data_IF_027861105267
#
_entry.id   IF_027861105267
#
_cell.length_a   1.000
_cell.length_b   1.000
_cell.length_c   1.000
_cell.angle_alpha   90.00
_cell.angle_beta   90.00
_cell.angle_gamma   90.00
#
_symmetry.space_group_name_H-M   'P 1'
#
loop_
_entity.id
_entity.type
_entity.pdbx_description
1 polymer ?
#
# COMPACT_ATOMS: atom_id res chain seq x y z
N UNK A 1 -14.67 22.99 5.81
CA UNK A 1 -14.12 21.82 7.01
C UNK A 1 -12.71 21.31 5.90
N UNK A 2 -11.66 21.33 6.81
CA UNK A 2 -10.53 20.97 6.52
C UNK A 2 -10.55 19.62 5.64
N UNK A 3 -10.65 19.44 4.53
CA UNK A 3 -10.55 17.97 4.52
C UNK A 3 -9.45 17.32 4.88
N UNK A 4 -9.58 16.24 5.81
CA UNK A 4 -8.42 15.15 6.11
C UNK A 4 -7.35 14.52 4.87
N UNK A 5 -6.51 15.40 5.38
CA UNK A 5 -5.28 14.55 4.16
C UNK A 5 -4.59 13.20 4.32
N UNK A 6 -5.62 12.59 5.17
CA UNK A 6 -5.10 11.05 5.41
C UNK A 6 -5.85 10.14 5.07
N UNK A 7 -5.55 9.40 4.23
CA UNK A 7 -6.65 8.51 3.81
C UNK A 7 -6.11 7.08 3.89
N UNK A 8 -6.33 6.08 4.33
CA UNK A 8 -5.94 4.53 5.10
C UNK A 8 -7.00 3.42 4.12
N UNK A 9 -8.12 3.96 3.72
CA UNK A 9 -8.84 2.94 2.67
C UNK A 9 -9.46 4.05 1.10
N UNK A 10 -9.30 3.11 -0.16
CA UNK A 10 -9.85 3.44 -0.72
C UNK A 10 -10.14 2.67 -1.82
N UNK A 11 -11.16 2.66 -2.27
CA UNK A 11 -11.93 2.05 -3.22
C UNK A 11 -11.24 2.31 -5.18
N UNK A 12 -10.66 1.52 -5.74
CA UNK A 12 -10.52 2.08 -7.29
C UNK A 12 -10.75 0.98 -8.02
N UNK A 13 -11.08 1.37 -9.19
CA UNK A 13 -12.12 0.31 -9.92
C UNK A 13 -10.35 0.12 -11.32
N UNK A 14 -9.80 -1.01 -11.51
CA UNK A 14 -8.51 -1.12 -12.64
C UNK A 14 -9.18 -2.03 -13.97
N UNK A 15 -8.70 -1.61 -15.31
CA UNK A 15 -8.68 -2.17 -15.76
C UNK A 15 -6.91 -2.68 -16.48
N UNK A 16 -6.87 -3.94 -16.99
CA UNK A 16 -5.53 -4.31 -18.13
C UNK A 16 -5.99 -4.29 -18.86
N UNK A 17 -4.76 -3.73 -19.97
CA UNK A 17 -4.85 -3.64 -21.15
C UNK A 17 -5.13 -4.80 -22.33
N UNK A 18 -6.22 -4.34 -23.02
CA UNK A 18 -6.47 -5.92 -24.35
C UNK A 18 -5.42 -6.21 -25.20
N UNK A 19 -5.20 -7.48 -25.36
CA UNK A 19 -4.26 -7.84 -26.78
C UNK A 19 -4.53 -7.59 -27.69
N UNK A 20 -3.48 -6.84 -28.81
CA UNK A 20 -3.65 -6.65 -30.08
C UNK A 20 -4.20 -7.41 -30.93
N UNK A 21 -4.76 -7.35 -32.03
CA UNK A 21 -5.49 -9.19 -33.16
C UNK A 21 -4.22 -8.82 -33.71
N UNK A 22 -3.84 -10.36 -34.09
CA UNK A 22 -3.58 -10.85 -35.61
C UNK A 22 -3.26 -10.23 -36.59
N UNK A 23 -2.93 -9.88 -37.37
CA UNK A 23 -2.80 -9.51 -38.86
C UNK A 23 -3.00 -10.55 -40.22
N UNK A 24 -4.22 -10.45 -40.62
CA UNK A 24 -4.44 -10.97 -42.11
C UNK A 24 -3.98 -11.23 -43.28
N UNK A 25 -2.97 -10.04 -43.12
CA UNK A 25 -2.41 -9.35 -44.18
C UNK A 25 -1.88 -10.35 -45.40
N UNK A 26 -1.89 -10.54 -46.61
CA UNK A 26 -1.37 -11.32 -47.39
C UNK A 26 -0.38 -10.41 -48.11
N UNK A 27 0.83 -11.09 -48.26
CA UNK A 27 1.70 -10.37 -49.16
C UNK A 27 1.64 -10.49 -50.51
N UNK A 28 1.83 -9.12 -51.37
CA UNK A 28 1.73 -8.44 -52.50
C UNK A 28 2.83 -7.93 -52.52
N UNK A 29 3.60 -8.22 -54.17
CA UNK A 29 4.53 -7.46 -54.46
C UNK A 29 4.45 -7.64 -55.85
N UNK A 30 5.34 -6.73 -56.96
CA UNK A 30 5.28 -6.77 -58.32
C UNK A 30 6.16 -7.47 -58.32
N UNK A 31 5.13 -8.74 -59.64
CA UNK A 31 5.59 -9.47 -59.86
C UNK A 31 5.46 -11.07 -58.99
N UNK A 32 5.21 -10.68 -57.84
CA UNK A 32 4.35 -11.78 -56.76
C UNK A 32 2.86 -12.03 -56.58
N UNK A 33 2.17 -12.51 -57.22
CA UNK A 33 0.52 -12.13 -57.21
C UNK A 33 0.31 -12.59 -55.82
N UNK A 34 0.49 -14.05 -55.72
CA UNK A 34 0.32 -15.04 -54.74
C UNK A 34 1.63 -15.38 -53.52
N UNK A 35 1.78 -13.86 -52.89
CA UNK A 35 2.84 -14.16 -51.82
C UNK A 35 2.72 -14.38 -50.31
N UNK A 36 2.09 -15.38 -50.61
CA UNK A 36 1.48 -15.69 -49.10
C UNK A 36 1.19 -15.07 -48.13
N UNK A 37 0.86 -15.91 -46.92
CA UNK A 37 0.30 -15.27 -45.08
C UNK A 37 1.86 -14.53 -45.03
N UNK A 38 1.61 -13.09 -44.69
CA UNK A 38 2.84 -12.41 -44.19
C UNK A 38 2.29 -11.42 -42.56
N UNK A 39 1.00 -11.76 -42.29
CA UNK A 39 0.68 -10.95 -41.17
C UNK A 39 1.33 -11.38 -39.92
N UNK A 40 1.69 -10.30 -39.31
CA UNK A 40 2.32 -10.49 -37.91
C UNK A 40 1.45 -10.39 -36.63
N UNK A 41 1.80 -10.58 -35.68
CA UNK A 41 1.23 -11.18 -34.32
C UNK A 41 0.75 -9.92 -33.52
N UNK A 42 -0.18 -9.80 -33.00
CA UNK A 42 -0.51 -8.75 -32.08
C UNK A 42 0.26 -8.34 -30.50
N UNK A 43 0.72 -7.25 -30.22
CA UNK A 43 0.84 -6.89 -28.94
C UNK A 43 0.61 -7.36 -27.61
N UNK A 44 0.96 -7.24 -26.65
CA UNK A 44 0.12 -8.14 -25.35
C UNK A 44 -0.28 -6.55 -24.47
N UNK A 45 -1.29 -6.77 -24.08
CA UNK A 45 -1.96 -5.64 -23.35
C UNK A 45 -0.78 -5.73 -21.96
N UNK A 46 -0.93 -4.36 -21.57
CA UNK A 46 -0.55 -3.81 -20.37
C UNK A 46 -1.12 -4.47 -19.43
N UNK A 47 -0.05 -4.73 -18.53
CA UNK A 47 -0.28 -5.29 -16.76
C UNK A 47 -1.03 -4.34 -16.22
N UNK A 48 -1.47 -4.59 -14.69
CA UNK A 48 -1.35 -3.63 -13.44
C UNK A 48 -0.73 -4.17 -12.28
N UNK A 49 0.19 -3.15 -11.99
CA UNK A 49 1.41 -3.99 -10.74
C UNK A 49 1.51 -2.75 -9.80
N UNK A 50 1.39 -3.83 -8.73
CA UNK A 50 1.11 -2.64 -7.53
C UNK A 50 2.31 -2.75 -6.87
N UNK A 51 3.35 -1.48 -6.83
CA UNK A 51 4.58 -1.64 -6.03
C UNK A 51 4.45 -0.73 -5.09
N UNK A 52 5.15 -1.21 -3.84
CA UNK A 52 5.70 -0.82 -2.88
C UNK A 52 6.55 0.34 -2.77
N UNK A 53 6.16 1.77 -2.00
CA UNK A 53 7.00 3.05 -1.56
C UNK A 53 6.82 3.42 -0.53
N UNK A 54 8.00 3.71 0.57
CA UNK A 54 8.11 4.03 1.45
C UNK A 54 7.69 5.28 1.78
N UNK A 55 8.14 6.18 0.70
CA UNK A 55 8.02 7.32 0.78
C UNK A 55 6.27 7.92 0.91
N UNK A 56 5.62 6.84 0.55
CA UNK A 56 4.10 7.27 0.77
C UNK A 56 3.72 6.40 2.11
N UNK A 57 2.69 7.51 2.53
CA UNK A 57 2.11 7.39 4.04
C UNK A 57 0.97 6.95 4.09
N UNK A 58 0.11 7.50 2.92
CA UNK A 58 -1.30 7.49 2.58
C UNK A 58 -1.85 6.97 1.45
N UNK A 59 -2.92 6.81 1.09
CA UNK A 59 -3.62 6.29 -0.19
C UNK A 59 -4.23 7.81 -0.98
N UNK A 60 -3.70 9.07 -0.06
CA UNK A 60 -4.40 10.11 -0.65
C UNK A 60 -4.56 10.14 -1.99
N UNK A 61 -3.44 9.99 -2.67
CA UNK A 61 -3.38 10.55 -4.12
C UNK A 61 -4.02 9.32 -5.17
N UNK A 62 -4.64 7.96 -4.79
CA UNK A 62 -5.25 7.13 -5.37
C UNK A 62 -6.52 7.21 -4.87
N UNK A 63 -7.29 8.31 -4.09
CA UNK A 63 -9.03 8.80 -3.87
C UNK A 63 -9.20 9.86 -4.68
N UNK A 64 -8.05 10.34 -5.61
CA UNK A 64 -8.33 11.44 -6.98
C UNK A 64 -7.77 10.60 -7.99
N UNK A 65 -7.29 9.15 -8.44
CA UNK A 65 -6.77 8.75 -9.45
C UNK A 65 -8.11 7.35 -9.07
N UNK A 66 -9.08 7.32 -9.25
CA UNK A 66 -9.91 5.73 -8.82
C UNK A 66 -10.04 5.12 -10.05
N UNK A 67 -9.92 5.43 -11.68
CA UNK A 67 -10.05 4.44 -12.65
C UNK A 67 -8.41 4.77 -12.97
N UNK A 68 -7.74 2.81 -12.91
CA UNK A 68 -6.60 2.88 -13.04
C UNK A 68 -6.80 1.53 -14.80
N UNK A 69 -6.04 2.22 -15.86
CA UNK A 69 -5.92 1.50 -16.94
C UNK A 69 -4.80 1.47 -17.45
N UNK A 70 -4.58 0.57 -17.86
CA UNK A 70 -3.24 -0.14 -18.46
C UNK A 70 -3.49 -0.01 -20.20
N UNK A 71 -2.65 0.05 -20.77
CA UNK A 71 -2.29 0.41 -22.28
C UNK A 71 -2.92 -1.00 -22.92
N UNK A 72 -3.82 -0.66 -23.98
CA UNK A 72 -3.76 -1.71 -25.01
C UNK A 72 -2.78 -2.05 -25.80
N UNK A 73 -2.58 -3.40 -26.06
CA UNK A 73 -2.26 -3.94 -27.57
C UNK A 73 -2.05 -3.65 -29.16
N UNK A 74 -1.21 -3.17 -29.68
CA UNK A 74 -1.32 -2.92 -31.04
C UNK A 74 -1.66 -3.98 -31.74
N UNK A 75 -2.38 -4.02 -33.22
CA UNK A 75 -2.64 -4.91 -33.77
C UNK A 75 -1.34 -5.38 -34.60
N UNK A 76 -1.50 -6.61 -34.81
CA UNK A 76 -0.05 -6.91 -35.68
C UNK A 76 -0.34 -6.55 -37.56
N UNK A 77 1.08 -5.97 -37.99
CA UNK A 77 0.97 -5.08 -38.86
C UNK A 77 1.27 -6.21 -40.34
N UNK A 78 1.89 -5.75 -41.34
CA UNK A 78 2.54 -6.61 -42.59
C UNK A 78 4.32 -6.74 -42.19
N UNK A 79 4.33 -7.74 -43.36
CA UNK A 79 5.68 -8.18 -42.81
C UNK A 79 6.16 -8.75 -42.28
N UNK A 80 5.01 -9.99 -41.01
CA UNK A 80 5.51 -9.81 -39.88
C UNK A 80 5.96 -9.33 -38.99
N UNK A 81 4.89 -7.86 -38.98
CA UNK A 81 5.69 -7.02 -38.34
C UNK A 81 4.77 -7.25 -37.01
N UNK A 82 5.28 -7.24 -35.78
CA UNK A 82 4.61 -7.50 -34.44
C UNK A 82 4.03 -6.14 -33.66
N UNK A 83 2.88 -6.00 -33.50
CA UNK A 83 1.93 -4.69 -32.83
C UNK A 83 3.25 -4.37 -31.68
N UNK A 84 3.02 -2.97 -31.08
CA UNK A 84 3.30 -2.50 -30.16
C UNK A 84 2.84 -3.26 -28.86
N UNK A 85 3.57 -3.68 -27.84
CA UNK A 85 3.16 -4.23 -26.33
C UNK A 85 2.48 -2.73 -25.69
N UNK A 86 1.42 -2.95 -25.37
CA UNK A 86 0.81 -1.52 -24.05
C UNK A 86 1.55 -1.52 -22.98
N UNK A 87 1.66 -0.11 -22.29
CA UNK A 87 2.28 -0.04 -21.50
C UNK A 87 1.79 -0.19 -20.10
N UNK A 88 2.45 -0.88 -19.23
CA UNK A 88 1.74 -1.31 -17.93
C UNK A 88 1.78 0.17 -16.92
N UNK A 89 0.83 -0.20 -16.47
CA UNK A 89 0.63 0.78 -15.10
C UNK A 89 0.93 0.37 -13.71
N UNK A 90 1.93 1.25 -13.18
CA UNK A 90 1.82 0.77 -11.76
C UNK A 90 1.09 1.50 -11.18
N UNK A 91 1.14 0.99 -9.61
CA UNK A 91 0.14 2.12 -8.63
C UNK A 91 0.71 2.08 -7.42
N UNK A 92 1.45 2.44 -6.99
CA UNK A 92 2.87 3.18 -5.85
C UNK A 92 1.88 3.03 -4.78
N UNK A 93 1.68 2.05 -3.71
CA UNK A 93 1.23 1.73 -2.71
C UNK A 93 2.04 2.49 -1.42
N UNK A 94 2.07 2.66 0.08
CA UNK A 94 2.78 2.62 0.98
C UNK A 94 2.71 1.11 1.37
N UNK A 95 4.11 1.01 1.65
CA UNK A 95 4.24 -0.48 2.74
C UNK A 95 2.98 -0.77 3.78
N UNK A 96 2.49 -2.38 4.24
CA UNK A 96 1.28 -2.22 4.96
C UNK A 96 0.40 -2.26 3.97
N UNK A 97 0.42 -1.86 3.07
CA UNK A 97 -1.04 -1.75 1.85
C UNK A 97 -1.66 -3.11 1.60
N UNK A 98 -3.05 -3.91 2.23
CA UNK A 98 -3.75 -5.02 1.73
C UNK A 98 -4.78 -4.60 0.80
N UNK A 99 -4.83 -5.64 -0.21
CA UNK A 99 -5.78 -5.11 -0.99
C UNK A 99 -7.07 -6.65 -1.29
N UNK A 100 -8.16 -6.10 -1.02
CA UNK A 100 -9.53 -6.70 -1.15
C UNK A 100 -9.81 -6.72 -2.49
N UNK A 101 -10.89 -7.95 -2.90
CA UNK A 101 -11.82 -7.73 -3.91
C UNK A 101 -13.06 -7.00 -3.79
N UNK A 102 -13.47 -5.73 -3.87
CA UNK A 102 -14.50 -4.97 -3.72
C UNK A 102 -15.75 -5.61 -4.08
N UNK A 103 -15.74 -6.89 -4.16
CA UNK A 103 -17.51 -7.40 -4.60
C UNK A 103 -17.29 -8.58 -3.87
N UNK A 104 -16.46 -9.40 -3.81
CA UNK A 104 -16.35 -10.87 -2.78
C UNK A 104 -15.49 -10.50 -1.34
N UNK A 105 -15.24 -9.47 -1.56
CA UNK A 105 -14.62 -9.11 -0.02
C UNK A 105 -12.75 -9.88 0.20
N UNK A 106 -12.76 -10.76 -0.71
CA UNK A 106 -11.53 -11.41 -0.74
C UNK A 106 -10.23 -11.34 -0.47
N UNK A 107 -9.61 -11.43 0.32
CA UNK A 107 -7.76 -10.96 -0.18
C UNK A 107 -7.36 -11.71 -1.12
N UNK A 108 -6.86 -10.62 -1.94
CA UNK A 108 -6.47 -10.78 -3.25
C UNK A 108 -4.73 -11.11 -2.81
N UNK A 109 -3.88 -9.87 -2.21
CA UNK A 109 -2.65 -9.63 -1.83
C UNK A 109 -1.96 -8.55 -0.71
N UNK A 110 -1.12 -8.48 -0.58
CA UNK A 110 -0.50 -7.45 0.30
C UNK A 110 1.19 -6.63 -0.27
N UNK A 111 1.26 -5.72 0.22
CA UNK A 111 2.46 -5.08 0.06
C UNK A 111 3.41 -4.88 1.21
N UNK A 112 4.13 -5.14 1.58
CA UNK A 112 5.03 -4.87 2.98
C UNK A 112 6.22 -4.05 2.64
N UNK A 113 7.23 -4.72 1.39
CA UNK A 113 8.33 -4.08 1.43
C UNK A 113 8.35 -3.03 0.29
N UNK A 114 9.38 -2.23 0.60
CA UNK A 114 9.51 -1.26 -0.26
C UNK A 114 10.16 -1.73 -1.87
N UNK A 115 9.19 -1.23 -2.83
CA UNK A 115 10.15 -2.16 -4.08
C UNK A 115 9.47 -3.53 -4.72
N UNK A 116 8.36 -3.59 -3.43
CA UNK A 116 7.96 -5.15 -3.75
C UNK A 116 6.36 -4.91 -5.21
N UNK A 117 6.83 -5.72 -6.30
CA UNK A 117 5.98 -5.43 -6.98
C UNK A 117 5.12 -7.15 -7.05
N UNK A 118 4.10 -6.75 -7.22
CA UNK A 118 2.88 -7.83 -7.16
C UNK A 118 1.75 -7.33 -8.59
N UNK A 119 1.65 -8.25 -9.32
CA UNK A 119 1.04 -8.32 -10.56
C UNK A 119 -0.51 -8.03 -10.35
N UNK A 120 -1.11 -7.31 -10.30
CA UNK A 120 -2.47 -7.06 -9.44
C UNK A 120 -3.78 -8.02 -10.82
N UNK A 121 -3.51 -7.29 -12.29
CA UNK A 121 -3.65 -7.56 -13.30
C UNK A 121 -2.66 -7.95 -14.76
N UNK A 122 -3.32 -9.07 -15.00
CA UNK A 122 -2.76 -9.25 -16.42
C UNK A 122 -3.17 -9.20 -17.40
N UNK A 123 -2.83 -8.12 -18.35
CA UNK A 123 -2.72 -7.80 -19.64
C UNK A 123 -2.97 -9.08 -20.70
N UNK A 124 -3.63 -8.94 -21.94
CA UNK A 124 -4.46 -10.07 -22.37
C UNK A 124 -3.08 -10.40 -23.51
N UNK A 125 -3.02 -11.35 -23.75
CA UNK A 125 -1.66 -11.69 -25.05
C UNK A 125 -2.59 -11.23 -26.43
N UNK A 126 -1.28 -10.30 -26.99
CA UNK A 126 -2.04 -10.49 -28.34
C UNK A 126 -1.93 -11.82 -29.29
N UNK A 127 -2.75 -11.48 -30.71
CA UNK A 127 -3.10 -13.11 -31.25
C UNK A 127 -2.22 -12.85 -32.42
N UNK A 128 -2.20 -14.04 -32.73
CA UNK A 128 -1.25 -14.65 -33.43
C UNK A 128 -1.66 -14.39 -35.27
N UNK A 129 -0.99 -13.91 -35.59
CA UNK A 129 -0.70 -13.69 -37.20
C UNK A 129 -1.12 -14.59 -38.41
N UNK A 130 -1.68 -14.71 -39.17
CA UNK A 130 -2.46 -15.77 -40.47
C UNK A 130 -0.56 -16.13 -40.80
N UNK A 131 0.73 -15.76 -40.71
CA UNK A 131 1.58 -16.73 -40.82
C UNK A 131 2.00 -17.80 -40.14
N UNK A 132 1.37 -17.97 -38.89
CA UNK A 132 1.80 -18.68 -37.70
C UNK A 132 0.40 -20.16 -38.45
N UNK A 133 -0.66 -19.92 -38.99
CA UNK A 133 -1.66 -20.74 -39.39
C UNK A 133 -1.42 -21.76 -40.97
N UNK A 134 -0.37 -21.40 -41.42
CA UNK A 134 0.35 -21.83 -42.55
C UNK A 134 0.61 -23.10 -42.72
N UNK A 135 0.18 -24.66 -43.07
CA UNK A 135 0.04 -25.70 -43.36
C UNK A 135 0.53 -25.99 -44.44
N UNK A 136 0.45 -26.97 -44.74
CA UNK A 136 0.92 -27.69 -45.79
C UNK A 136 -0.47 -28.04 -46.89
N UNK A 137 -1.56 -28.10 -46.18
CA UNK A 137 -2.36 -28.33 -46.73
C UNK A 137 -3.41 -26.84 -47.13
N UNK A 138 -3.18 -26.16 -45.79
CA UNK A 138 -3.43 -24.47 -46.22
C UNK A 138 -2.41 -23.64 -46.24
N UNK A 139 -2.17 -23.06 -47.54
CA UNK A 139 -1.13 -22.48 -47.83
C UNK A 139 -1.37 -21.26 -47.76
N UNK A 140 -2.71 -20.34 -47.61
CA UNK A 140 -3.04 -19.06 -47.69
C UNK A 140 -4.03 -18.81 -46.51
N UNK A 141 -3.86 -19.23 -45.42
CA UNK A 141 -4.54 -18.50 -44.55
C UNK A 141 -5.12 -16.94 -44.68
N UNK A 142 -6.80 -17.03 -44.23
CA UNK A 142 -7.38 -15.55 -44.41
C UNK A 142 -8.10 -15.20 -43.13
N UNK A 143 -7.86 -15.80 -41.54
CA UNK A 143 -7.63 -15.93 -40.72
C UNK A 143 -6.30 -15.56 -39.83
N UNK A 144 -6.62 -14.65 -38.57
CA UNK A 144 -5.82 -14.69 -37.10
C UNK A 144 -6.17 -14.93 -36.27
N UNK A 145 -5.63 -15.44 -34.98
CA UNK A 145 -6.10 -15.22 -33.89
C UNK A 145 -6.51 -13.63 -33.32
N UNK A 146 -8.07 -13.21 -32.78
CA UNK A 146 -7.44 -12.15 -32.02
C UNK A 146 -7.38 -12.09 -30.56
N UNK A 147 -7.05 -10.89 -30.15
CA UNK A 147 -6.01 -10.40 -29.02
C UNK A 147 -7.13 -11.09 -28.16
N UNK A 148 -6.42 -11.29 -26.80
CA UNK A 148 -7.31 -11.97 -25.21
C UNK A 148 -7.88 -10.85 -24.85
N UNK A 149 -8.91 -10.60 -24.26
CA UNK A 149 -9.91 -9.74 -23.65
C UNK A 149 -8.89 -9.37 -22.83
N UNK A 150 -9.42 -7.94 -22.08
CA UNK A 150 -8.87 -7.32 -20.59
C UNK A 150 -9.44 -7.77 -19.54
N UNK A 151 -8.99 -7.88 -18.72
CA UNK A 151 -9.20 -7.66 -17.04
C UNK A 151 -9.59 -6.75 -16.60
N UNK A 152 -10.65 -7.02 -16.01
CA UNK A 152 -11.38 -5.93 -14.94
C UNK A 152 -11.55 -6.22 -13.43
N UNK A 153 -11.09 -5.29 -12.42
CA UNK A 153 -11.58 -5.71 -11.26
C UNK A 153 -11.44 -4.48 -10.64
N UNK A 154 -12.43 -4.54 -9.75
CA UNK A 154 -12.90 -3.33 -8.33
C UNK A 154 -12.14 -3.78 -7.17
N UNK A 155 -11.28 -3.08 -6.68
CA UNK A 155 -11.00 -3.27 -5.43
C UNK A 155 -10.83 -2.39 -4.07
N UNK A 156 -10.52 -2.76 -3.50
CA UNK A 156 -10.12 -1.88 -2.16
C UNK A 156 -8.81 -2.24 -1.63
N UNK A 157 -8.41 -0.91 -1.47
CA UNK A 157 -6.58 -0.80 -0.43
C UNK A 157 -6.98 -0.33 0.57
N UNK A 158 -6.35 -1.08 1.41
CA UNK A 158 -6.35 -0.66 3.23
C UNK A 158 -5.29 -0.66 3.69
N UNK A 159 -4.39 0.35 4.16
CA UNK A 159 -3.40 0.59 4.79
C UNK A 159 -3.33 -0.11 6.07
N UNK A 160 -2.56 -0.81 6.50
CA UNK A 160 -2.48 -1.73 7.90
C UNK A 160 -2.10 -1.25 8.65
N UNK A 161 -0.81 -0.49 8.19
CA UNK A 161 0.51 -0.13 8.97
C UNK A 161 0.45 1.45 9.08
N UNK A 162 0.11 1.48 10.38
CA UNK A 162 -0.34 3.13 10.85
C UNK A 162 1.20 4.10 10.72
N UNK A 163 1.84 3.50 11.71
CA UNK A 163 3.41 3.78 11.75
C UNK A 163 4.24 2.64 12.40
N UNK A 164 5.91 2.87 11.65
CA UNK A 164 6.71 1.57 12.50
C UNK A 164 6.92 1.73 14.07
N UNK A 165 6.47 3.08 14.43
CA UNK A 165 6.87 3.14 16.17
C UNK A 165 5.70 3.66 16.55
N UNK A 166 5.18 3.02 17.43
CA UNK A 166 4.11 3.57 17.98
C UNK A 166 4.27 4.28 19.44
N UNK A 167 4.01 5.65 19.84
CA UNK A 167 4.70 5.69 21.61
C UNK A 167 3.26 5.31 22.46
N UNK A 168 3.83 4.32 23.43
CA UNK A 168 3.07 4.47 24.80
C UNK A 168 3.52 5.24 25.95
N UNK A 169 2.67 5.75 26.78
CA UNK A 169 2.89 6.05 28.03
C UNK A 169 1.92 7.09 28.70
N UNK A 170 2.19 7.23 29.98
CA UNK A 170 0.81 8.16 30.64
C UNK A 170 0.72 9.58 30.25
N UNK A 171 -0.22 10.31 30.40
CA UNK A 171 -0.70 11.64 30.30
C UNK A 171 0.94 12.80 30.40
N UNK A 172 1.42 13.80 30.33
CA UNK A 172 2.31 14.36 30.13
C UNK A 172 3.63 13.53 30.37
N UNK A 173 3.78 12.31 29.74
CA UNK A 173 4.99 11.57 29.59
C UNK A 173 6.15 12.12 28.61
N UNK A 174 5.46 13.13 27.75
CA UNK A 174 6.52 14.14 26.90
C UNK A 174 6.56 13.27 25.14
N UNK A 175 5.39 12.38 24.79
CA UNK A 175 4.91 11.80 23.77
C UNK A 175 4.95 13.23 22.48
N UNK A 176 4.17 13.87 22.73
CA UNK A 176 3.74 15.02 21.50
C UNK A 176 5.07 15.49 21.32
N UNK A 177 5.94 15.83 22.40
CA UNK A 177 7.02 16.65 22.57
C UNK A 177 8.34 16.27 21.83
N UNK A 178 8.60 14.96 22.45
CA UNK A 178 9.26 13.57 21.71
C UNK A 178 8.92 13.41 20.66
N UNK A 179 7.59 13.48 19.34
CA UNK A 179 7.31 13.52 18.26
C UNK A 179 8.13 14.63 17.88
N UNK A 180 7.56 15.94 18.13
CA UNK A 180 7.72 16.85 17.60
C UNK A 180 9.05 17.19 17.12
N UNK A 181 9.97 17.34 18.34
CA UNK A 181 11.38 17.52 18.37
C UNK A 181 12.20 15.84 17.23
N UNK A 182 11.91 15.12 17.13
CA UNK A 182 12.47 14.22 15.97
C UNK A 182 11.79 14.29 14.71
N UNK A 183 10.79 14.54 14.38
CA UNK A 183 10.32 14.74 13.48
C UNK A 183 10.67 15.54 12.43
N UNK A 184 10.94 15.61 10.98
CA UNK A 184 11.95 16.24 10.14
C UNK A 184 10.43 17.50 9.66
N UNK A 185 9.31 17.43 9.79
CA UNK A 185 8.13 18.21 9.68
C UNK A 185 7.60 18.29 10.55
N UNK A 186 6.58 19.58 11.32
CA UNK A 186 5.65 19.51 11.71
C UNK A 186 4.87 18.44 11.60
N UNK A 187 4.51 17.58 13.02
CA UNK A 187 3.86 16.38 12.98
C UNK A 187 1.99 16.64 11.97
N UNK A 188 1.52 15.34 11.49
CA UNK A 188 0.68 15.78 11.38
C UNK A 188 -0.63 15.15 11.94
N UNK A 189 -1.26 15.77 12.38
CA UNK A 189 -2.64 15.22 12.93
C UNK A 189 -3.44 14.67 11.89
N UNK A 190 -3.70 13.45 11.62
CA UNK A 190 -4.13 12.42 11.21
C UNK A 190 -5.50 12.44 11.27
N UNK A 191 -7.16 13.11 10.74
CA UNK A 191 -8.24 12.79 10.56
C UNK A 191 -8.94 11.22 10.75
N UNK A 192 -9.74 10.34 11.58
CA UNK A 192 -9.83 9.26 10.89
C UNK A 192 -11.28 9.37 11.57
N UNK A 193 -12.14 9.01 10.41
CA UNK A 193 -13.06 8.96 10.69
C UNK A 193 -14.22 8.16 11.61
N UNK A 194 -13.21 7.25 11.88
CA UNK A 194 -13.64 6.55 13.01
C UNK A 194 -13.01 6.61 14.09
N UNK A 195 -11.93 7.82 14.25
CA UNK A 195 -11.47 8.41 15.97
C UNK A 195 -11.85 9.29 16.37
N UNK A 196 -12.39 9.25 17.27
CA UNK A 196 -12.60 10.45 18.22
C UNK A 196 -11.22 11.05 18.74
N UNK A 197 -10.09 10.25 18.73
CA UNK A 197 -8.95 10.95 19.39
C UNK A 197 -8.15 10.92 17.60
N UNK A 198 -7.48 11.87 17.37
CA UNK A 198 -6.65 12.16 16.17
C UNK A 198 -5.37 11.51 16.60
N UNK A 199 -4.65 10.49 15.63
CA UNK A 199 -3.49 10.42 15.99
C UNK A 199 -2.16 11.14 15.34
N UNK A 200 -0.76 12.00 16.09
CA UNK A 200 -0.14 12.95 15.34
C UNK A 200 0.90 11.80 14.91
N UNK A 201 1.22 11.84 13.50
CA UNK A 201 2.03 11.07 13.05
C UNK A 201 3.22 12.17 12.75
N UNK A 202 4.48 11.54 12.88
CA UNK A 202 5.62 12.67 12.32
C UNK A 202 7.03 10.97 11.33
N UNK A 203 7.65 12.39 10.69
CA UNK A 203 8.74 11.24 9.86
C UNK A 203 10.08 11.60 10.68
N UNK A 204 10.29 10.14 11.15
CA UNK A 204 11.42 10.54 11.85
C UNK A 204 12.95 10.28 10.75
N UNK A 205 13.94 11.30 10.49
CA UNK A 205 14.79 11.14 9.45
C UNK A 205 16.18 10.19 9.86
N UNK A 206 16.27 9.53 9.35
CA UNK A 206 17.56 8.91 10.10
C UNK A 206 18.64 8.72 9.19
N UNK A 207 19.96 8.36 9.07
CA UNK A 207 20.94 8.54 8.52
C UNK A 207 20.78 8.02 6.89
N UNK A 208 21.66 8.36 6.36
CA UNK A 208 21.85 7.93 4.42
C UNK A 208 20.15 8.30 4.11
N UNK A 209 19.33 9.31 4.50
CA UNK A 209 18.16 9.28 3.71
C UNK A 209 17.28 8.25 4.04
N UNK A 210 17.33 7.68 5.06
CA UNK A 210 16.85 6.55 5.59
C UNK A 210 15.31 7.27 6.45
N UNK A 211 13.95 7.36 6.73
CA UNK A 211 13.19 7.25 7.55
C UNK A 211 12.93 6.20 8.20
N UNK A 212 11.56 6.85 9.35
CA UNK A 212 10.62 5.80 9.57
C UNK A 212 9.34 6.96 10.26
N UNK A 213 8.57 5.76 10.46
CA UNK A 213 7.08 6.99 10.94
C UNK A 213 6.84 6.65 12.67
N UNK A 214 6.98 7.44 13.01
CA UNK A 214 6.12 7.68 14.73
C UNK A 214 4.80 8.04 14.75
N UNK A 215 4.31 7.47 15.48
CA UNK A 215 2.69 7.67 15.99
C UNK A 215 2.49 7.89 17.26
N UNK A 216 2.32 9.56 17.72
CA UNK A 216 1.32 9.44 18.57
C UNK A 216 -0.10 8.86 19.25
N UNK A 217 -0.34 8.05 19.94
CA UNK A 217 -1.75 7.78 20.13
C UNK A 217 -2.13 8.44 21.32
N UNK A 218 -2.69 9.43 21.43
CA UNK A 218 -3.35 9.80 22.52
C UNK A 218 -4.98 9.34 23.49
N UNK A 219 -4.64 8.66 24.61
CA UNK A 219 -5.60 8.27 25.40
C UNK A 219 -5.64 6.82 25.68
N UNK A 220 -4.24 6.00 25.18
CA UNK A 220 -4.43 4.61 25.61
C UNK A 220 -4.79 4.73 27.49
N UNK A 221 -4.86 5.44 28.33
CA UNK A 221 -4.68 5.43 29.68
C UNK A 221 -5.85 6.04 30.25
N UNK A 222 -6.70 6.43 29.81
CA UNK A 222 -7.53 7.07 30.51
C UNK A 222 -9.05 6.37 30.50
N UNK A 223 -9.30 5.26 30.79
CA UNK A 223 -10.60 4.82 31.10
C UNK A 223 -11.29 3.60 30.02
N UNK A 224 -9.68 2.78 29.29
CA UNK A 224 -9.88 2.18 28.87
C UNK A 224 -10.56 0.60 29.36
N UNK A 225 -10.65 0.54 30.26
CA UNK A 225 -10.85 -0.53 31.36
C UNK A 225 -12.74 -0.26 31.56
N UNK A 226 -13.06 1.16 31.43
CA UNK A 226 -14.09 1.10 32.07
C UNK A 226 -15.65 0.95 31.03
N UNK A 227 -15.54 0.16 29.81
CA UNK A 227 -15.81 -0.25 28.89
C UNK A 227 -16.62 1.11 28.07
N UNK A 228 -16.55 2.25 28.03
CA UNK A 228 -16.96 3.28 27.13
C UNK A 228 -16.53 2.82 25.69
N UNK A 229 -17.22 2.29 24.69
CA UNK A 229 -17.21 2.18 23.21
C UNK A 229 -15.63 2.28 22.88
N UNK A 230 -15.22 3.47 23.04
CA UNK A 230 -13.87 4.25 22.04
C UNK A 230 -12.95 3.05 22.10
N UNK A 231 -12.48 2.34 23.02
CA UNK A 231 -11.42 1.77 23.06
C UNK A 231 -11.03 0.46 21.90
N UNK A 232 -12.14 0.25 21.43
CA UNK A 232 -11.92 -1.16 20.78
C UNK A 232 -11.19 -0.93 19.45
N UNK A 233 -11.64 0.13 18.29
CA UNK A 233 -11.42 1.30 17.45
C UNK A 233 -9.88 1.26 16.99
N UNK A 234 -9.63 2.00 18.37
CA UNK A 234 -8.51 3.02 18.46
C UNK A 234 -7.32 1.88 18.60
N UNK A 235 -7.85 1.07 19.36
CA UNK A 235 -6.40 0.01 19.71
C UNK A 235 -6.10 -1.05 18.45
N UNK A 236 -6.63 -0.99 16.96
CA UNK A 236 -6.73 -1.70 16.20
C UNK A 236 -5.51 -0.77 15.98
N UNK A 237 -4.99 0.35 16.17
CA UNK A 237 -4.33 1.14 15.26
C UNK A 237 -2.56 1.00 16.01
N UNK A 238 -2.97 0.32 17.56
CA UNK A 238 -2.03 -0.14 17.97
C UNK A 238 -1.14 -0.90 17.75
N UNK A 239 -1.79 -2.52 17.02
CA UNK A 239 -1.68 -3.56 16.41
C UNK A 239 -0.98 -3.75 15.27
N UNK A 240 -1.40 -2.40 14.53
CA UNK A 240 -0.62 -1.90 13.09
C UNK A 240 1.17 -1.33 12.92
N UNK A 241 1.40 -0.71 14.60
CA UNK A 241 3.25 -0.59 14.96
C UNK A 241 3.81 -1.79 14.82
N UNK A 242 5.12 -1.40 14.53
CA UNK A 242 5.81 -2.41 13.92
C UNK A 242 6.61 -2.53 15.45
N UNK A 243 6.99 -1.61 16.61
CA UNK A 243 7.74 -1.87 17.52
C UNK A 243 6.61 -0.68 18.80
N UNK A 244 6.86 -0.65 19.65
CA UNK A 244 6.29 0.01 20.73
C UNK A 244 6.94 0.51 21.19
N UNK A 245 7.35 2.12 21.58
CA UNK A 245 8.40 3.06 22.56
C UNK A 245 7.37 3.64 23.90
N UNK A 246 7.45 2.90 24.81
CA UNK A 246 7.26 3.14 25.61
C UNK A 246 7.92 4.35 26.63
N UNK A 247 7.14 5.21 27.04
CA UNK A 247 7.73 6.39 27.47
C UNK A 247 7.56 6.83 29.10
N UNK A 248 8.18 6.60 29.75
CA UNK A 248 8.05 6.86 31.71
C UNK A 248 8.68 8.18 31.86
N UNK A 249 7.77 9.10 32.64
CA UNK A 249 8.98 10.36 32.69
C UNK A 249 9.59 9.69 34.26
N UNK A 250 11.16 10.56 33.75
CA UNK A 250 11.74 10.33 35.04
C UNK A 250 11.63 10.65 36.32
N UNK A 251 10.65 12.10 36.58
CA UNK A 251 9.50 12.29 37.98
C UNK A 251 9.06 11.53 38.44
N UNK A 252 8.69 10.18 37.92
CA UNK A 252 7.88 9.02 38.23
C UNK A 252 8.12 8.70 39.62
N UNK A 253 7.56 8.34 40.70
CA UNK A 253 7.81 7.54 42.19
C UNK A 253 8.16 6.38 41.82
N UNK A 254 8.18 5.29 41.00
CA UNK A 254 8.23 4.10 40.67
C UNK A 254 8.44 3.96 38.90
N UNK A 255 9.42 3.96 38.33
CA UNK A 255 9.20 3.84 36.76
C UNK A 255 9.08 2.13 36.27
N UNK A 256 9.52 1.36 37.38
CA UNK A 256 9.07 -0.05 36.95
C UNK A 256 7.59 -0.05 37.11
N UNK A 257 7.11 0.16 37.90
CA UNK A 257 5.78 -0.44 38.28
C UNK A 257 5.40 0.72 36.84
N UNK A 258 4.97 1.90 36.98
CA UNK A 258 4.32 2.48 35.89
C UNK A 258 4.71 1.39 34.63
N UNK A 259 5.99 1.39 34.13
CA UNK A 259 5.94 0.54 32.98
C UNK A 259 4.94 -0.52 33.42
N UNK A 260 5.07 -1.55 34.22
CA UNK A 260 4.17 -2.46 34.62
C UNK A 260 2.64 -2.26 34.59
N UNK A 261 2.25 -1.14 34.96
CA UNK A 261 1.14 -0.84 34.47
C UNK A 261 0.29 -0.56 33.28
N UNK A 262 1.39 0.23 32.51
CA UNK A 262 1.12 0.16 31.00
C UNK A 262 1.08 -1.21 30.10
N UNK A 263 2.09 -1.81 30.57
CA UNK A 263 2.07 -3.39 30.24
C UNK A 263 0.75 -4.06 30.30
N UNK A 264 0.24 -4.19 31.63
CA UNK A 264 -1.06 -4.42 31.69
C UNK A 264 -2.54 -4.05 31.32
N UNK A 265 -2.41 -2.45 30.65
CA UNK A 265 -3.20 -2.05 30.08
C UNK A 265 -3.24 -2.63 28.52
N UNK A 266 -2.21 -2.68 28.62
CA UNK A 266 -1.90 -3.11 26.74
C UNK A 266 -2.60 -4.55 26.76
N UNK A 267 -2.11 -5.35 27.72
CA UNK A 267 -2.39 -7.32 28.30
C UNK A 267 -3.79 -7.03 28.05
N UNK A 268 -4.33 -6.36 28.81
CA UNK A 268 -6.18 -6.18 29.00
C UNK A 268 -7.01 -6.29 27.50
N UNK A 269 -6.18 -5.07 26.91
CA UNK A 269 -6.64 -4.82 25.61
C UNK A 269 -6.48 -5.67 24.53
N UNK A 270 -5.46 -6.73 24.16
CA UNK A 270 -4.92 -7.28 23.54
C UNK A 270 -3.38 -8.16 24.01
N UNK A 271 -3.88 -9.37 24.55
CA UNK A 271 -2.65 -10.35 25.05
C UNK A 271 -1.65 -10.18 23.49
N UNK A 272 -1.86 -10.12 22.43
CA UNK A 272 -1.14 -10.00 21.37
C UNK A 272 -0.11 -8.95 21.23
N UNK A 273 0.06 -7.97 21.72
CA UNK A 273 0.47 -6.90 21.83
C UNK A 273 1.89 -7.20 22.54
N UNK A 274 1.77 -8.08 23.68
CA UNK A 274 2.90 -8.24 24.60
C UNK A 274 4.09 -9.38 23.31
N UNK A 275 4.21 -9.19 22.16
CA UNK A 275 4.62 -10.22 21.62
C UNK A 275 5.48 -9.50 20.37
N UNK A 276 4.95 -8.32 20.84
CA UNK A 276 6.01 -6.98 19.79
C UNK A 276 6.98 -6.65 20.07
N UNK A 277 8.27 -6.39 20.04
CA UNK A 277 9.43 -5.46 19.88
C UNK A 277 8.61 -4.45 21.09
N UNK A 278 9.54 -4.01 22.13
CA UNK A 278 9.42 -2.67 22.85
C UNK A 278 10.82 -2.56 23.15
N UNK A 279 11.03 -1.23 23.16
CA UNK A 279 11.97 -0.07 24.07
C UNK A 279 11.48 0.85 25.04
N UNK A 280 12.29 1.02 25.76
CA UNK A 280 11.40 1.83 26.89
C UNK A 280 12.67 3.56 27.06
N UNK A 281 11.90 4.25 26.75
CA UNK A 281 12.35 5.49 27.28
C UNK A 281 12.20 6.23 28.39
N UNK A 282 13.10 6.77 29.20
CA UNK A 282 13.10 7.39 29.88
C UNK A 282 13.34 9.03 29.82
N UNK A 283 11.99 9.54 29.75
CA UNK A 283 11.99 11.39 30.05
C UNK A 283 12.43 11.73 30.59
N UNK A 284 12.39 13.29 30.35
CA UNK A 284 12.77 14.23 30.85
C UNK A 284 13.86 13.97 31.74
N UNK A 285 14.93 13.41 31.41
CA UNK A 285 16.34 13.03 32.11
C UNK A 285 17.21 14.49 32.23
N UNK A 286 16.93 15.61 31.92
CA UNK A 286 17.54 16.84 32.25
C UNK A 286 17.29 17.05 33.91
N UNK A 287 16.14 16.52 34.33
CA UNK A 287 15.85 16.55 35.94
C UNK A 287 16.62 15.89 36.54
N UNK A 288 17.49 14.58 35.99
CA UNK A 288 18.32 13.87 36.65
C UNK A 288 19.63 14.19 37.09
N UNK A 289 20.32 13.92 38.14
CA UNK A 289 21.89 13.70 37.87
C UNK A 289 22.12 12.30 37.77
N UNK A 290 23.69 12.16 37.14
CA UNK A 290 23.91 11.09 36.72
C UNK A 290 24.20 10.03 37.49
N UNK A 291 24.36 10.17 38.84
CA UNK A 291 24.28 8.91 39.96
C UNK A 291 22.73 8.24 40.14
N UNK A 292 21.55 9.31 40.00
CA UNK A 292 20.13 8.94 39.75
C UNK A 292 19.99 8.20 38.81
N UNK A 293 20.89 8.56 37.40
CA UNK A 293 20.61 7.20 36.21
C UNK A 293 21.04 5.92 36.76
N UNK A 294 22.32 6.22 37.12
CA UNK A 294 22.89 4.92 37.57
C UNK A 294 22.16 3.98 38.33
N UNK A 295 21.59 4.58 39.19
CA UNK A 295 20.38 3.86 39.99
C UNK A 295 19.25 3.14 39.59
N UNK A 296 18.94 4.41 38.43
CA UNK A 296 17.22 3.68 37.97
C UNK A 296 17.65 3.05 36.71
N UNK A 297 19.07 2.71 36.39
CA UNK A 297 19.58 2.10 35.59
C UNK A 297 19.50 0.09 35.83
N UNK A 298 20.04 0.48 37.41
CA UNK A 298 20.02 -1.08 38.61
C UNK A 298 18.81 -1.88 38.47
N UNK A 299 17.47 -0.70 38.23
CA UNK A 299 16.37 -0.88 38.79
C UNK A 299 15.61 -1.66 37.73
N UNK A 300 15.78 -1.04 36.26
CA UNK A 300 15.31 -1.46 35.08
C UNK A 300 15.18 -2.88 34.28
N UNK A 301 14.38 -3.62 33.47
CA UNK A 301 14.88 -5.04 33.43
C UNK A 301 15.76 -4.97 32.41
N UNK A 302 16.10 -5.89 32.70
CA UNK A 302 17.66 -6.00 31.26
C UNK A 302 17.29 -6.89 30.50
N UNK A 303 16.03 -7.15 29.95
CA UNK A 303 15.70 -7.66 28.99
C UNK A 303 14.99 -6.92 27.93
N UNK A 304 15.37 -5.80 27.78
CA UNK A 304 14.35 -4.79 27.69
C UNK A 304 15.41 -3.87 27.09
N UNK A 305 15.63 -3.20 25.48
CA UNK A 305 16.52 -2.27 25.08
C UNK A 305 15.89 -0.68 25.76
N UNK A 306 16.87 -0.29 26.92
CA UNK A 306 16.39 1.17 27.11
C UNK A 306 17.09 2.50 27.10
N UNK A 307 16.90 3.40 27.19
CA UNK A 307 17.23 4.63 26.58
C UNK A 307 16.76 5.90 27.31
N UNK A 308 17.68 6.87 28.36
CA UNK A 308 17.49 8.24 28.96
C UNK A 308 17.48 9.31 27.81
N UNK A 309 16.22 9.64 27.83
CA UNK A 309 15.93 11.21 26.75
C UNK A 309 15.70 12.62 27.70
N UNK A 310 16.17 13.14 26.86
CA UNK A 310 15.51 15.00 27.03
C UNK A 310 14.92 15.29 25.82
N UNK A 311 13.76 15.41 25.71
CA UNK A 311 13.48 16.18 24.31
C UNK A 311 13.74 17.83 24.22
N UNK A 312 14.34 18.25 25.23
CA UNK A 312 14.11 20.00 25.75
C UNK A 312 15.69 20.10 25.30
N UNK A 313 16.61 19.25 26.16
CA UNK A 313 17.86 19.12 25.77
C UNK A 313 18.21 18.45 25.23
N UNK A 314 17.77 18.00 23.88
CA UNK A 314 18.34 16.66 22.70
C UNK A 314 18.77 15.87 23.03
N UNK A 315 19.17 15.78 24.39
CA UNK A 315 20.11 14.43 25.21
C UNK A 315 19.48 13.07 24.90
N UNK A 316 20.36 12.07 24.87
CA UNK A 316 20.05 10.54 24.42
C UNK A 316 18.89 10.39 22.87
N UNK A 317 18.39 11.59 21.96
CA UNK A 317 17.56 11.44 21.02
C UNK A 317 18.47 10.58 19.56
N UNK A 318 19.74 10.84 19.85
CA UNK A 318 20.56 10.42 18.75
C UNK A 318 20.70 8.83 18.85
N UNK A 319 20.78 8.38 20.35
CA UNK A 319 20.84 6.94 20.89
C UNK A 319 19.71 6.11 21.10
N UNK A 320 18.03 6.98 21.03
CA UNK A 320 16.74 6.50 20.51
C UNK A 320 16.97 5.95 19.17
N UNK A 321 17.08 6.92 18.30
CA UNK A 321 16.83 6.73 16.81
C UNK A 321 17.59 5.76 16.25
N UNK A 322 18.64 5.46 16.83
CA UNK A 322 19.95 4.13 16.46
C UNK A 322 19.19 2.92 17.42
N UNK A 323 18.32 3.18 18.31
CA UNK A 323 18.15 1.98 19.15
C UNK A 323 16.68 1.07 18.44
N UNK A 324 15.85 2.37 17.91
CA UNK A 324 14.29 1.87 17.39
C UNK A 324 15.30 1.46 16.29
N UNK A 325 15.96 2.14 15.09
CA UNK A 325 16.09 1.53 13.56
C UNK A 325 17.22 -0.07 13.64
N UNK A 326 17.67 -0.45 14.87
CA UNK A 326 18.47 -1.41 14.85
C UNK A 326 17.03 -2.29 15.80
N UNK A 327 16.30 -2.13 16.21
CA UNK A 327 14.77 -2.84 17.00
C UNK A 327 13.92 -3.10 15.24
N UNK A 328 13.78 -1.62 14.61
CA UNK A 328 12.53 -1.94 13.76
C UNK A 328 13.51 -2.98 12.39
N UNK A 329 14.65 -3.30 12.64
CA UNK A 329 15.39 -4.01 11.43
C UNK A 329 15.81 -5.51 11.81
N UNK A 330 15.82 -5.78 12.94
CA UNK A 330 15.58 -7.19 13.34
C UNK A 330 14.63 -8.23 12.38
N UNK A 331 15.50 -9.24 12.48
CA UNK A 331 14.90 -10.62 11.38
C UNK A 331 13.41 -10.85 12.38
N UNK A 332 12.90 -10.96 13.31
CA UNK A 332 11.70 -11.48 13.88
C UNK A 332 10.78 -9.78 14.02
N UNK A 333 11.21 -8.96 13.20
CA UNK A 333 9.96 -7.79 12.64
C UNK A 333 9.58 -7.66 11.52
N UNK A 334 10.13 -8.67 11.07
CA UNK A 334 9.57 -9.00 9.42
C UNK A 334 7.62 -9.59 9.89
N UNK A 335 6.83 -8.89 9.14
CA UNK A 335 5.39 -9.16 9.11
C UNK A 335 5.28 -10.44 8.99
N UNK A 336 5.39 -11.66 9.17
CA UNK A 336 5.19 -13.16 9.27
C UNK A 336 3.79 -12.99 8.77
N UNK A 337 3.45 -13.43 7.52
CA UNK A 337 2.43 -13.53 6.37
C UNK A 337 1.11 -13.55 7.71
N UNK A 338 0.07 -12.08 7.61
CA UNK A 338 -0.88 -12.21 8.55
C UNK A 338 -2.10 -13.21 8.05
N UNK A 339 -2.73 -13.68 8.56
CA UNK A 339 -3.73 -14.50 8.24
C UNK A 339 -5.24 -13.68 7.84
N UNK A 340 -5.26 -13.53 6.66
CA UNK A 340 -5.82 -12.81 6.10
C UNK A 340 -7.14 -13.28 6.06
N UNK A 341 -8.25 -13.33 6.88
CA UNK A 341 -9.59 -13.76 6.90
C UNK A 341 -10.64 -13.08 5.43
N UNK A 342 -10.89 -13.51 5.24
CA UNK A 342 -12.17 -12.62 4.27
C UNK A 342 -13.19 -11.73 5.19
N UNK A 343 -12.99 -10.62 4.62
CA UNK A 343 -14.34 -9.69 5.07
C UNK A 343 -15.62 -9.69 4.55
N UNK A 344 -16.92 -9.88 5.60
CA UNK A 344 -17.80 -9.27 4.83
C UNK A 344 -18.17 -8.32 4.37
N UNK A 345 -18.86 -8.43 3.14
CA UNK A 345 -18.75 -7.62 2.42
C UNK A 345 -19.86 -6.09 2.37
N UNK A 346 -20.88 -6.98 3.20
CA UNK A 346 -22.02 -5.70 4.03
C UNK A 346 -21.18 -4.84 4.97
N UNK A 347 -20.12 -5.27 5.39
CA UNK A 347 -19.39 -4.60 6.60
C UNK A 347 -18.45 -4.11 5.69
N UNK A 348 -17.43 -4.40 4.73
CA UNK A 348 -16.77 -3.42 3.74
C UNK A 348 -17.89 -2.23 3.59
N UNK A 349 -18.90 -2.35 2.58
CA UNK A 349 -19.58 -1.29 2.24
C UNK A 349 -20.59 -0.58 3.25
N UNK A 350 -20.60 -0.69 4.21
CA UNK A 350 -20.77 -0.51 5.50
C UNK A 350 -19.81 0.50 5.86
N UNK A 351 -18.45 0.32 5.76
CA UNK A 351 -17.61 1.26 6.02
C UNK A 351 -17.51 2.01 5.10
N UNK A 352 -17.66 1.85 3.45
CA UNK A 352 -17.75 3.03 2.60
C UNK A 352 -18.60 4.12 2.65
N UNK A 353 -20.03 3.69 2.99
CA UNK A 353 -20.64 4.92 3.15
C UNK A 353 -20.38 5.53 4.33
N UNK A 354 -20.09 5.09 5.20
CA UNK A 354 -19.71 5.76 6.64
C UNK A 354 -18.82 6.96 6.28
N UNK A 355 -17.65 6.36 5.36
CA UNK A 355 -16.59 7.05 4.33
C UNK A 355 -16.68 8.26 3.89
N UNK A 356 -18.79 8.37 3.08
CA UNK A 356 -19.10 8.68 2.08
C UNK A 356 -18.36 8.67 0.57
N UNK A 357 -17.83 7.64 0.54
CA UNK A 357 -16.96 7.07 -0.93
C UNK A 357 -17.82 6.61 -1.73
N UNK A 358 -19.42 6.13 -1.15
CA UNK A 358 -19.74 5.29 -1.93
C UNK A 358 -20.93 6.46 -2.96
N UNK A 359 -21.05 7.93 -3.22
CA UNK A 359 -21.49 8.47 -4.30
C UNK A 359 -20.41 8.49 -5.43
N UNK A 360 -21.72 7.50 -6.47
CA UNK A 360 -21.06 7.94 -7.92
C UNK A 360 -20.31 7.22 -8.31
N UNK A 361 -20.33 5.65 -7.98
CA UNK A 361 -19.68 4.64 -8.97
C UNK A 361 -20.86 4.13 -10.37
N UNK A 362 -21.78 5.20 -11.18
CA UNK A 362 -22.60 4.78 -12.06
C UNK A 362 -21.27 4.93 -13.06
N UNK A 363 -21.47 3.61 -13.86
CA UNK A 363 -20.64 3.63 -15.15
C UNK A 363 -21.09 4.79 -16.07
N UNK A 364 -21.05 5.32 -16.92
CA UNK A 364 -21.32 5.60 -18.33
C UNK A 364 -20.44 4.71 -19.09
N UNK A 365 -20.38 3.69 -19.06
CA UNK A 365 -19.34 3.46 -20.78
C UNK A 365 -19.93 4.07 -21.78
N UNK A 366 -19.47 4.88 -22.11
CA UNK A 366 -19.19 5.55 -23.69
C UNK A 366 -18.01 4.20 -24.23
N UNK A 367 -18.39 3.22 -24.95
CA UNK A 367 -16.71 2.81 -25.54
C UNK A 367 -16.53 3.35 -26.45
N UNK A 368 -15.77 4.35 -26.77
CA UNK A 368 -15.19 4.78 -27.33
C UNK A 368 -14.63 3.69 -28.36
N UNK A 369 -14.85 2.42 -28.30
CA UNK A 369 -14.51 1.29 -29.28
C UNK A 369 -15.17 1.91 -31.14
N UNK A 370 -15.00 3.16 -31.74
CA UNK A 370 -15.45 3.40 -32.99
C UNK A 370 -14.39 1.91 -33.60
N UNK A 371 -14.80 1.40 -33.62
CA UNK A 371 -14.48 0.20 -34.92
C UNK A 371 -14.37 1.34 -36.06
N UNK A 372 -12.98 1.92 -36.53
CA UNK A 372 -12.80 1.71 -38.00
C UNK A 372 -12.95 0.87 -38.69
N UNK A 373 -14.57 0.18 -38.62
CA UNK A 373 -14.36 -1.14 -40.08
C UNK A 373 -13.75 -0.13 -41.40
N UNK A 374 -12.71 -0.47 -41.56
CA UNK A 374 -12.06 -0.53 -42.78
C UNK A 374 -12.37 -1.24 -43.61
N UNK A 375 -13.42 -0.70 -44.35
CA UNK A 375 -14.56 -0.67 -45.45
C UNK A 375 -12.96 -0.85 -46.16
N UNK A 376 -12.57 -2.31 -46.84
CA UNK A 376 -11.56 -2.37 -47.88
C UNK A 376 -12.17 -1.96 -49.43
N UNK A 377 -12.81 -0.74 -49.68
CA UNK A 377 -13.46 -0.51 -51.19
C UNK A 377 -12.71 -1.28 -51.88
N UNK A 378 -13.01 -2.24 -52.46
CA UNK A 378 -12.22 -3.52 -53.70
C UNK A 378 -13.36 -2.61 -54.84
N UNK A 379 -12.59 -1.29 -55.62
CA UNK A 379 -13.08 -0.89 -57.07
C UNK A 379 -12.88 -2.18 -57.64
N UNK A 380 -13.42 -2.99 -58.10
CA UNK A 380 -13.60 -3.90 -59.28
C UNK A 380 -13.38 -2.99 -60.72
N UNK A 381 -11.82 -2.89 -60.64
CA UNK A 381 -11.69 -2.24 -62.24
C UNK A 381 -11.24 -3.80 -63.29
N UNK A 382 -12.60 -3.33 -63.97
CA UNK A 382 -12.85 -3.89 -64.85
C UNK A 382 -11.84 -3.77 -66.00
N UNK A 383 -11.09 -4.65 -65.87
CA UNK A 383 -9.98 -4.99 -67.80
C UNK A 383 -10.31 -5.49 -68.71
N UNK A 384 -11.01 -4.38 -69.73
CA UNK A 384 -11.13 -5.31 -71.50
C UNK A 384 -9.69 -5.75 -71.95
#
# INVERSE_FOLDING_TARGET
>A
MAESNFVDYVKIYCRSGKGGRGSTHMRREKYIPNGGPDGGDGGRGGHIILRGNRNYWTLLHLRYDRHIMAGHGESGGKQRSFGKDGEDKYIEVPCGTVVYNAETGEYICDVTDHGQEVMLLKGGRGGQGNSHFKTATRQAPRFAQPGEPMQELTIIMELKLLADVGLVGFPNAGKSTLLSVVSAAKPKIANYPFTTLEPNLGIVPYRDGKSFVMADIPGIIEGASEGKGLGLRFLRHIERNSLLLFMVPADADDIKKEYEILLNELSTFNPEMLDKQRVLAITKCDMLDQELMDEIEKTLPESIPHVFISSITSLGISALKDILWEELNKEGNKIEGIVHRPKDVNKLQAELKEMGEDEDFEYSYEDEDEEEEIFDDYEEEDWE
#
